data_IF_819957853274
#
_entry.id   IF_819957853274
#
_cell.length_a   1.000
_cell.length_b   1.000
_cell.length_c   1.000
_cell.angle_alpha   90.00
_cell.angle_beta   90.00
_cell.angle_gamma   90.00
#
_symmetry.space_group_name_H-M   'P 1'
#
loop_
_entity.id
_entity.type
_entity.pdbx_description
1 polymer ?
#
# COMPACT_ATOMS: atom_id res chain seq x y z
N UNK A 1 15.63 -2.51 18.34
CA UNK A 1 13.89 -2.50 17.85
C UNK A 1 13.68 -1.31 17.86
N UNK A 2 12.55 -1.04 16.75
CA UNK A 2 11.34 0.27 16.85
C UNK A 2 10.14 -0.82 17.26
N UNK A 3 9.66 0.29 17.88
CA UNK A 3 8.30 -0.24 18.79
C UNK A 3 7.04 0.89 18.38
N UNK A 4 6.07 0.67 17.73
CA UNK A 4 4.98 1.67 17.71
C UNK A 4 4.45 1.99 19.20
N UNK A 5 4.36 3.34 19.62
CA UNK A 5 3.79 3.77 20.78
C UNK A 5 2.58 4.97 21.14
N UNK A 6 2.32 5.13 21.91
CA UNK A 6 1.52 5.90 22.21
C UNK A 6 1.97 6.87 23.69
N UNK A 7 2.46 8.40 23.24
CA UNK A 7 2.81 8.62 24.53
C UNK A 7 1.81 9.37 25.25
N UNK A 8 2.17 9.99 26.74
CA UNK A 8 0.88 10.09 28.03
C UNK A 8 0.19 11.02 27.54
N UNK A 9 0.81 12.12 26.53
CA UNK A 9 -0.24 13.03 25.81
C UNK A 9 -1.11 12.89 24.53
N UNK A 10 -1.24 11.48 24.53
CA UNK A 10 -2.57 10.77 23.16
C UNK A 10 -1.69 11.03 21.77
N UNK A 11 0.32 11.40 21.61
CA UNK A 11 0.36 11.39 20.84
C UNK A 11 1.72 10.27 20.12
N UNK A 12 0.96 10.00 18.70
CA UNK A 12 1.52 8.57 18.14
C UNK A 12 3.14 8.77 17.93
N UNK A 13 4.11 8.09 18.55
CA UNK A 13 5.39 7.70 18.41
C UNK A 13 6.13 6.22 17.69
N UNK A 14 7.62 6.76 17.90
CA UNK A 14 8.16 5.32 17.69
C UNK A 14 9.64 5.74 18.44
N UNK A 15 9.02 4.32 19.57
CA UNK A 15 10.12 3.92 20.53
C UNK A 15 11.28 3.54 19.97
N UNK A 16 12.33 3.49 20.64
CA UNK A 16 13.80 2.25 20.27
C UNK A 16 14.08 1.86 21.37
N UNK A 17 14.43 0.85 21.08
CA UNK A 17 15.36 -0.06 22.62
C UNK A 17 17.00 -0.76 21.60
N UNK A 18 17.85 -1.04 22.25
CA UNK A 18 18.61 -1.66 22.23
C UNK A 18 19.36 -3.05 22.79
N UNK A 19 19.51 -3.94 22.10
CA UNK A 19 19.59 -5.19 23.09
C UNK A 19 21.29 -5.65 22.58
N UNK A 20 22.13 -6.54 23.29
CA UNK A 20 23.53 -6.67 23.14
C UNK A 20 23.23 -8.31 22.74
N UNK A 21 22.40 -8.80 23.54
CA UNK A 21 21.71 -10.51 22.99
C UNK A 21 20.15 -10.71 22.82
N UNK A 22 19.56 -10.33 22.13
CA UNK A 22 18.57 -10.35 22.17
C UNK A 22 17.24 -10.45 23.28
N UNK A 23 18.00 -10.53 24.80
CA UNK A 23 17.36 -10.59 25.38
C UNK A 23 17.06 -9.65 26.82
N UNK A 24 17.66 -8.93 27.00
CA UNK A 24 18.03 -7.73 27.91
C UNK A 24 17.72 -6.59 26.81
N UNK A 25 16.91 -5.77 27.18
CA UNK A 25 16.54 -4.15 25.95
C UNK A 25 16.54 -3.05 26.35
N UNK A 26 17.24 -2.04 26.38
CA UNK A 26 17.49 -0.76 26.73
C UNK A 26 16.81 0.23 26.40
N UNK A 27 15.78 0.54 26.67
CA UNK A 27 15.16 2.01 26.09
C UNK A 27 16.09 3.31 26.21
N UNK A 28 15.74 3.48 24.25
CA UNK A 28 16.55 5.05 24.11
C UNK A 28 15.70 5.80 23.97
N UNK A 29 14.64 5.89 23.97
CA UNK A 29 14.33 7.01 23.83
C UNK A 29 13.19 7.38 22.62
N UNK A 30 12.40 8.04 22.30
CA UNK A 30 11.68 8.47 21.20
C UNK A 30 12.53 8.34 19.66
N UNK A 31 12.49 7.38 19.02
CA UNK A 31 12.54 7.38 17.41
C UNK A 31 12.52 8.71 16.45
N UNK A 32 11.06 8.78 16.82
CA UNK A 32 10.38 9.75 15.90
C UNK A 32 9.18 9.76 16.39
N UNK A 33 9.09 10.99 16.69
CA UNK A 33 7.66 11.96 17.01
C UNK A 33 7.50 13.00 15.86
N UNK A 34 5.86 12.62 15.75
CA UNK A 34 5.57 13.87 15.03
C UNK A 34 3.69 14.13 14.89
N UNK A 35 3.56 14.83 15.08
CA UNK A 35 2.28 15.36 15.33
C UNK A 35 1.59 14.52 13.92
N UNK A 36 2.15 14.49 12.90
CA UNK A 36 1.54 13.54 11.61
C UNK A 36 1.14 11.82 11.93
N UNK A 37 1.81 11.74 13.29
CA UNK A 37 1.52 10.51 13.61
C UNK A 37 -0.11 9.78 14.05
N UNK A 38 -0.20 10.94 14.32
CA UNK A 38 -1.62 11.34 14.87
C UNK A 38 -1.93 10.73 16.48
N UNK A 39 -3.04 9.59 16.64
CA UNK A 39 -2.50 9.12 18.08
C UNK A 39 -1.72 8.25 18.44
N UNK A 40 -1.53 7.09 17.06
CA UNK A 40 -0.96 6.12 17.48
C UNK A 40 -0.13 5.78 16.05
N UNK A 41 1.20 5.29 16.18
CA UNK A 41 1.94 4.86 15.13
C UNK A 41 2.41 3.38 14.98
N UNK A 42 1.78 1.93 14.28
CA UNK A 42 1.29 0.76 14.26
C UNK A 42 2.70 0.77 12.94
N UNK A 43 3.07 -0.74 13.22
CA UNK A 43 3.78 -1.04 12.33
C UNK A 43 4.85 -0.90 11.59
N UNK A 44 5.86 -0.08 12.94
CA UNK A 44 6.99 0.78 12.10
C UNK A 44 7.89 -0.30 11.47
N UNK A 45 8.43 0.31 10.25
CA UNK A 45 9.73 -0.76 9.38
C UNK A 45 10.33 0.92 9.13
N UNK A 46 12.29 0.37 9.32
CA UNK A 46 13.17 0.94 9.09
C UNK A 46 13.74 0.57 8.19
N UNK A 47 13.88 0.80 6.69
CA UNK A 47 14.30 0.09 5.69
C UNK A 47 15.68 0.88 5.30
N UNK A 48 16.89 0.26 5.02
CA UNK A 48 17.82 0.76 4.58
C UNK A 48 18.81 0.20 2.71
N UNK A 49 18.87 2.18 2.58
CA UNK A 49 19.24 2.44 1.38
C UNK A 49 20.44 2.80 1.36
N UNK A 50 21.38 2.96 2.48
CA UNK A 50 22.69 3.09 2.20
C UNK A 50 22.24 4.53 3.13
N UNK A 51 23.09 5.45 2.39
CA UNK A 51 23.19 7.06 3.45
C UNK A 51 21.69 7.57 3.28
N UNK A 52 20.22 7.12 2.83
CA UNK A 52 19.15 7.41 2.99
C UNK A 52 18.46 5.39 3.72
N UNK A 53 17.23 6.58 4.33
CA UNK A 53 16.73 5.67 5.24
C UNK A 53 15.66 5.79 4.66
N UNK A 54 14.88 4.68 4.68
CA UNK A 54 12.57 4.84 4.68
C UNK A 54 12.30 4.87 5.71
N UNK A 55 11.53 5.14 6.47
CA UNK A 55 10.96 4.68 7.74
C UNK A 55 9.15 5.05 7.42
N UNK A 56 8.60 3.91 7.25
CA UNK A 56 7.49 3.04 7.10
C UNK A 56 6.64 3.21 8.38
N UNK A 57 5.57 3.72 8.21
CA UNK A 57 4.84 4.28 9.42
C UNK A 57 3.46 3.97 8.93
N UNK A 58 2.36 3.46 10.55
CA UNK A 58 0.88 3.40 10.13
C UNK A 58 0.47 4.29 11.38
N UNK A 59 -0.28 5.79 10.94
CA UNK A 59 -0.77 6.66 11.92
C UNK A 59 -2.14 6.36 11.69
N UNK A 60 -2.94 6.32 12.71
CA UNK A 60 -4.13 6.30 13.71
C UNK A 60 -4.75 7.47 14.06
N UNK A 61 -5.50 8.00 12.77
CA UNK A 61 -6.45 9.13 13.84
C UNK A 61 -7.38 8.49 14.76
N UNK A 62 -7.61 8.84 15.93
CA UNK A 62 -8.75 7.66 16.78
C UNK A 62 -9.13 8.99 17.91
N UNK A 63 -10.52 9.31 18.59
CA UNK A 63 -10.89 9.47 19.18
C UNK A 63 -10.59 8.60 20.70
N UNK A 64 -9.67 9.26 21.91
CA UNK A 64 -9.84 8.16 23.01
C UNK A 64 -10.45 8.03 23.81
N UNK A 65 -11.53 8.68 23.96
CA UNK A 65 -12.67 8.32 24.97
C UNK A 65 -13.74 9.09 24.29
N UNK A 66 -15.18 8.08 24.04
CA UNK A 66 -14.77 7.04 23.68
C UNK A 66 -14.03 6.33 22.62
N UNK A 67 -12.94 5.15 23.06
CA UNK A 67 -12.65 4.58 21.89
C UNK A 67 -13.06 4.80 20.43
N UNK A 68 -12.83 5.35 19.52
CA UNK A 68 -13.72 4.97 18.09
C UNK A 68 -12.40 5.39 16.86
N UNK A 69 -12.16 4.23 16.36
CA UNK A 69 -11.25 4.30 14.56
C UNK A 69 -11.84 5.59 14.02
N UNK A 70 -11.11 6.82 13.53
CA UNK A 70 -11.20 7.77 12.75
C UNK A 70 -10.78 7.45 11.00
N UNK A 71 -9.50 7.11 10.95
CA UNK A 71 -9.06 6.99 9.75
C UNK A 71 -7.55 6.53 10.35
N UNK A 72 -7.21 5.45 9.40
CA UNK A 72 -5.70 4.84 9.53
C UNK A 72 -5.28 4.75 8.10
N UNK A 73 -3.85 4.91 7.45
CA UNK A 73 -3.07 4.83 6.53
C UNK A 73 -1.98 4.27 6.74
N UNK A 74 -1.49 3.77 5.74
CA UNK A 74 0.10 3.72 5.29
C UNK A 74 1.00 4.31 4.66
N UNK A 75 1.95 4.53 5.35
CA UNK A 75 2.69 6.20 4.67
C UNK A 75 4.26 5.83 5.11
N UNK A 76 5.42 6.26 4.64
CA UNK A 76 6.52 6.17 5.01
C UNK A 76 7.41 8.07 4.39
N UNK A 77 8.59 8.08 5.34
CA UNK A 77 9.16 9.48 5.06
C UNK A 77 10.60 8.25 4.85
N UNK A 78 11.47 9.08 3.79
CA UNK A 78 12.51 9.45 3.37
C UNK A 78 13.41 10.28 4.38
N UNK A 79 15.10 9.90 4.41
CA UNK A 79 16.05 10.95 5.51
C UNK A 79 16.99 9.61 6.32
N UNK A 80 17.41 10.28 7.23
CA UNK A 80 18.56 9.60 7.79
C UNK A 80 18.27 9.55 9.50
N UNK A 81 19.11 8.04 9.36
CA UNK A 81 19.32 7.94 11.15
C UNK A 81 20.46 8.57 11.52
N UNK A 82 20.44 9.77 12.99
CA UNK A 82 21.18 10.10 13.94
C UNK A 82 21.03 9.26 15.28
N UNK A 83 22.36 7.91 15.14
CA UNK A 83 21.74 7.35 16.26
C UNK A 83 20.71 6.79 16.95
N UNK A 84 20.28 7.02 17.31
CA UNK A 84 18.75 6.96 18.27
C UNK A 84 17.60 7.83 17.76
N UNK A 85 18.00 8.62 16.80
CA UNK A 85 16.37 9.23 16.47
C UNK A 85 16.36 9.29 14.56
N UNK A 86 15.39 9.25 14.00
CA UNK A 86 14.78 9.83 12.49
C UNK A 86 15.07 10.75 12.11
N UNK A 87 15.40 11.57 11.15
CA UNK A 87 15.61 12.97 11.26
C UNK A 87 15.08 12.87 9.25
N UNK A 88 13.54 13.12 9.47
CA UNK A 88 12.66 13.28 7.83
C UNK A 88 13.14 14.52 6.96
N UNK A 89 13.35 14.26 5.89
CA UNK A 89 14.33 14.83 4.46
C UNK A 89 12.63 15.76 3.65
N UNK A 90 11.47 14.83 3.73
CA UNK A 90 10.09 14.60 3.13
C UNK A 90 9.33 14.79 3.82
N UNK A 91 7.94 15.17 3.27
CA UNK A 91 6.91 15.59 3.62
C UNK A 91 6.15 13.30 3.92
N UNK A 92 6.08 13.34 4.37
CA UNK A 92 5.23 11.57 4.64
C UNK A 92 4.16 11.29 3.32
N UNK A 93 4.57 10.58 2.60
CA UNK A 93 4.25 9.89 1.16
C UNK A 93 3.23 8.62 1.97
N UNK A 94 2.42 8.43 0.49
CA UNK A 94 1.53 7.38 0.59
C UNK A 94 2.21 6.24 0.50
N UNK A 95 2.15 5.07 0.66
CA UNK A 95 2.62 3.75 0.14
C UNK A 95 1.86 3.06 -0.78
N UNK A 96 0.60 3.43 -0.31
CA UNK A 96 -0.43 2.66 -1.51
C UNK A 96 -1.59 3.79 -1.85
N UNK A 97 -2.16 4.14 -3.02
CA UNK A 97 -2.86 5.19 -3.33
C UNK A 97 -4.05 4.73 -3.62
N UNK A 98 -4.41 3.14 -3.71
CA UNK A 98 -5.59 2.04 -3.83
C UNK A 98 -6.10 2.56 -2.72
N UNK A 99 -7.72 1.31 -2.67
CA UNK A 99 -8.72 1.58 -1.29
C UNK A 99 -8.21 0.61 -0.41
N UNK A 100 -7.36 -0.93 -0.01
CA UNK A 100 -7.43 -1.62 0.85
C UNK A 100 -5.51 -1.79 0.76
N UNK A 101 -5.25 -1.46 1.82
CA UNK A 101 -3.78 -1.23 2.35
C UNK A 101 -3.08 -1.17 3.48
N UNK A 102 -2.68 -1.98 4.47
CA UNK A 102 -2.29 -1.40 5.70
C UNK A 102 -1.56 -2.69 6.50
N UNK A 103 -0.61 -1.75 7.41
CA UNK A 103 -0.08 -2.80 8.23
C UNK A 103 1.55 -3.23 7.35
N UNK A 104 2.00 -2.96 6.42
CA UNK A 104 2.95 -3.43 5.75
C UNK A 104 4.61 -3.50 6.59
N UNK A 105 5.26 -4.36 6.33
CA UNK A 105 6.33 -5.36 6.89
C UNK A 105 7.29 -5.48 5.69
N UNK A 106 8.31 -5.31 5.75
CA UNK A 106 9.81 -5.52 5.30
C UNK A 106 10.79 -6.13 5.52
N UNK A 107 11.38 -6.83 4.66
CA UNK A 107 12.45 -8.12 5.43
C UNK A 107 13.22 -7.82 4.13
N UNK A 108 14.42 -7.92 4.93
CA UNK A 108 15.79 -8.29 3.26
C UNK A 108 16.15 -9.55 3.21
N UNK A 109 15.97 -10.03 2.14
CA UNK A 109 16.41 -11.61 1.70
C UNK A 109 17.80 -11.76 1.22
N UNK A 110 18.05 -13.27 1.42
CA UNK A 110 19.33 -13.51 0.93
C UNK A 110 19.83 -13.37 -0.24
N UNK A 111 19.28 -12.43 -1.10
CA UNK A 111 19.57 -11.68 -2.52
C UNK A 111 20.06 -10.10 -2.18
N UNK A 112 19.76 -9.60 -0.79
CA UNK A 112 19.57 -7.76 -0.47
C UNK A 112 18.42 -7.10 -1.09
N UNK A 113 17.68 -7.74 -1.32
CA UNK A 113 16.48 -7.64 -1.64
C UNK A 113 15.46 -6.80 -0.58
N UNK A 114 14.79 -5.59 -0.77
CA UNK A 114 14.25 -5.43 0.01
C UNK A 114 13.00 -5.75 -0.41
N UNK A 115 12.16 -6.73 0.53
CA UNK A 115 10.53 -7.45 0.23
C UNK A 115 9.72 -6.86 1.35
N UNK A 116 8.53 -6.16 0.59
CA UNK A 116 7.32 -5.90 1.63
C UNK A 116 6.07 -6.71 1.19
N UNK A 117 5.37 -7.08 2.22
CA UNK A 117 3.97 -7.49 1.73
C UNK A 117 3.13 -6.36 2.56
N UNK A 118 1.78 -6.31 2.73
CA UNK A 118 1.21 -5.31 3.68
C UNK A 118 -0.44 -6.26 3.52
N UNK A 119 -0.93 -5.90 4.10
CA UNK A 119 -2.63 -6.66 4.54
C UNK A 119 -3.42 -5.43 3.86
N UNK A 120 -4.24 -6.59 2.70
CA UNK A 120 -5.04 -5.86 2.20
C UNK A 120 -6.61 -5.23 2.90
N UNK A 121 -6.30 -4.72 3.61
CA UNK A 121 -7.56 -4.02 4.44
C UNK A 121 -7.52 -2.17 4.63
N UNK A 122 -8.64 -1.93 4.74
CA UNK A 122 -8.92 -0.12 4.59
C UNK A 122 -9.29 -0.31 6.19
N UNK A 123 -9.66 -1.08 7.25
CA UNK A 123 -10.36 -1.26 8.91
C UNK A 123 -11.57 -0.66 8.41
N UNK A 124 -12.27 -0.83 7.54
CA UNK A 124 -13.97 -0.48 7.69
C UNK A 124 -14.42 -1.45 8.34
N UNK A 125 -15.51 -1.24 9.41
CA UNK A 125 -16.18 -2.47 10.18
C UNK A 125 -17.42 -2.60 9.06
N UNK A 126 -18.24 -2.18 8.78
CA UNK A 126 -19.26 -1.94 7.54
C UNK A 126 -18.76 -2.92 6.52
N UNK A 127 -17.65 -2.74 5.80
CA UNK A 127 -17.49 -3.60 4.67
C UNK A 127 -16.71 -4.73 5.51
N UNK A 128 -15.82 -5.04 6.49
CA UNK A 128 -15.78 -6.26 7.27
C UNK A 128 -16.71 -7.10 7.19
N UNK A 129 -17.49 -6.95 7.87
CA UNK A 129 -19.20 -7.60 8.39
C UNK A 129 -19.82 -7.64 7.25
N UNK A 130 -19.86 -7.16 5.91
CA UNK A 130 -20.53 -7.09 4.56
C UNK A 130 -19.69 -7.95 3.51
N UNK A 131 -18.29 -8.28 4.03
CA UNK A 131 -16.98 -8.82 3.00
C UNK A 131 -18.06 -10.02 2.99
N UNK A 132 -18.05 -10.39 1.47
CA UNK A 132 -18.51 -11.88 1.33
C UNK A 132 -17.77 -13.14 1.22
N UNK A 133 -16.86 -13.04 1.20
CA UNK A 133 -15.82 -14.13 1.58
C UNK A 133 -16.24 -14.98 3.12
N UNK A 134 -16.95 -13.69 3.81
CA UNK A 134 -17.13 -14.48 5.59
C UNK A 134 -17.76 -15.60 5.12
N UNK A 135 -18.57 -16.05 4.26
CA UNK A 135 -19.47 -17.25 4.38
C UNK A 135 -18.92 -18.16 3.92
N UNK A 136 -17.50 -17.83 3.58
CA UNK A 136 -16.42 -19.04 3.32
C UNK A 136 -15.76 -19.17 4.74
N UNK A 137 -15.34 -18.52 5.74
CA UNK A 137 -14.55 -17.88 6.68
C UNK A 137 -13.43 -17.60 6.88
N UNK A 138 -13.12 -16.69 6.04
CA UNK A 138 -12.14 -15.59 5.77
C UNK A 138 -12.22 -14.25 5.28
N UNK A 139 -11.49 -13.26 5.39
CA UNK A 139 -12.12 -11.68 5.16
C UNK A 139 -11.31 -10.96 4.11
N UNK A 140 -9.80 -11.41 4.63
CA UNK A 140 -8.44 -10.52 3.86
C UNK A 140 -7.65 -11.51 3.38
N UNK A 141 -6.91 -10.85 2.37
CA UNK A 141 -5.38 -11.39 1.76
C UNK A 141 -4.49 -10.45 2.33
N UNK A 142 -3.15 -10.87 1.53
CA UNK A 142 -1.83 -9.68 1.26
C UNK A 142 -1.84 -9.56 0.17
N UNK A 143 -1.19 -8.47 0.02
CA UNK A 143 -0.33 -7.78 -1.17
C UNK A 143 0.38 -8.81 -1.83
N UNK A 144 0.57 -8.46 -3.04
CA UNK A 144 1.63 -9.11 -3.48
C UNK A 144 3.04 -9.02 -3.15
N UNK A 145 4.17 -9.74 -3.06
CA UNK A 145 5.61 -9.50 -2.27
C UNK A 145 5.96 -8.21 -3.23
N UNK A 146 6.37 -6.88 -2.65
CA UNK A 146 7.05 -5.92 -4.01
C UNK A 146 8.42 -5.70 -3.31
N UNK A 147 9.17 -5.95 -4.37
CA UNK A 147 10.68 -5.44 -4.34
C UNK A 147 10.18 -3.88 -4.30
N UNK A 148 11.39 -3.13 -2.97
CA UNK A 148 11.76 -1.67 -2.78
C UNK A 148 12.79 -1.31 -3.58
N UNK A 149 12.70 -0.30 -4.12
CA UNK A 149 13.69 0.30 -4.58
C UNK A 149 13.61 1.92 -4.81
N UNK A 150 14.58 2.35 -4.18
CA UNK A 150 14.10 3.68 -3.88
C UNK A 150 15.53 4.73 -5.16
N UNK A 151 14.53 5.84 -5.86
CA UNK A 151 14.98 6.67 -6.75
C UNK A 151 14.37 7.98 -6.54
N UNK A 152 15.63 8.75 -7.05
CA UNK A 152 15.32 10.32 -7.46
C UNK A 152 14.38 10.81 -5.90
N UNK A 153 14.41 10.67 -4.89
CA UNK A 153 13.82 10.78 -3.72
C UNK A 153 11.93 10.30 -3.79
N UNK A 154 12.06 8.98 -4.36
CA UNK A 154 11.23 8.32 -4.91
C UNK A 154 10.88 7.07 -4.18
N UNK A 155 9.58 5.78 -3.39
CA UNK A 155 9.98 4.75 -2.81
C UNK A 155 9.42 3.89 -4.28
N UNK A 156 9.95 3.28 -5.42
CA UNK A 156 9.29 2.25 -6.21
C UNK A 156 9.37 0.98 -5.65
N UNK A 157 7.97 0.82 -6.06
CA UNK A 157 7.51 -0.80 -5.80
C UNK A 157 6.98 -1.85 -7.06
N UNK A 158 8.19 -2.88 -6.97
CA UNK A 158 7.82 -3.76 -8.01
C UNK A 158 6.98 -4.85 -7.62
N UNK A 159 6.57 -5.38 -8.09
CA UNK A 159 5.79 -7.00 -7.99
C UNK A 159 7.26 -7.54 -8.21
N UNK A 160 7.71 -8.95 -7.23
CA UNK A 160 8.89 -9.79 -7.66
C UNK A 160 8.39 -10.73 -9.05
N UNK A 161 9.19 -11.05 -9.63
CA UNK A 161 9.96 -11.30 -11.19
C UNK A 161 9.01 -12.89 -10.67
N UNK A 162 9.62 -13.57 -9.71
CA UNK A 162 9.17 -15.21 -9.47
C UNK A 162 7.06 -15.02 -9.36
N UNK A 163 6.92 -14.05 -9.72
CA UNK A 163 4.90 -14.00 -9.46
C UNK A 163 4.76 -13.49 -11.29
N UNK A 164 5.64 -12.91 -11.50
CA UNK A 164 5.53 -12.66 -13.15
C UNK A 164 5.30 -14.05 -13.87
N UNK A 165 5.99 -14.92 -13.38
CA UNK A 165 6.31 -16.28 -14.34
C UNK A 165 5.29 -17.53 -13.84
N UNK A 166 4.54 -17.03 -12.61
CA UNK A 166 3.13 -18.33 -11.70
C UNK A 166 1.78 -17.52 -12.33
N UNK A 167 1.50 -16.60 -13.32
CA UNK A 167 0.64 -16.33 -13.75
C UNK A 167 0.39 -17.02 -14.90
N UNK A 168 -1.25 -17.74 -14.88
CA UNK A 168 -1.48 -18.80 -15.94
C UNK A 168 -1.95 -17.58 -17.86
N UNK A 169 -1.62 -16.42 -17.35
CA UNK A 169 -2.12 -15.18 -18.52
C UNK A 169 -1.39 -14.22 -18.33
N UNK A 170 -0.96 -13.75 -19.14
CA UNK A 170 -0.47 -12.36 -19.78
C UNK A 170 -0.86 -11.82 -20.84
N UNK A 171 -1.66 -10.96 -20.57
CA UNK A 171 -2.14 -10.03 -21.89
C UNK A 171 -1.62 -8.64 -22.03
N UNK A 172 -1.47 -8.00 -23.52
CA UNK A 172 -0.65 -7.20 -23.48
C UNK A 172 -1.72 -6.38 -24.59
N UNK A 173 -2.33 -5.04 -24.27
CA UNK A 173 -3.05 -4.57 -25.33
C UNK A 173 -2.90 -3.35 -24.90
N UNK A 174 -3.10 -2.28 -26.05
CA UNK A 174 -3.40 -0.99 -26.66
C UNK A 174 -4.54 -0.25 -26.89
N UNK A 175 -5.40 -0.98 -26.53
CA UNK A 175 -7.22 -0.19 -26.60
C UNK A 175 -7.71 0.47 -25.98
N UNK A 176 -7.91 1.66 -25.77
CA UNK A 176 -8.28 2.49 -25.42
C UNK A 176 -9.48 2.29 -24.10
N UNK A 177 -10.47 1.52 -24.98
CA UNK A 177 -11.75 1.20 -23.98
C UNK A 177 -11.45 -0.24 -23.67
N UNK A 178 -11.06 -1.03 -23.02
CA UNK A 178 -11.29 -2.52 -22.98
C UNK A 178 -12.31 -2.70 -21.52
N UNK A 179 -13.29 -4.12 -21.96
CA UNK A 179 -13.93 -4.73 -20.97
C UNK A 179 -13.38 -5.99 -20.47
N UNK A 180 -12.51 -6.51 -19.24
CA UNK A 180 -12.16 -7.72 -18.78
C UNK A 180 -13.55 -8.55 -18.38
N UNK A 181 -13.71 -9.79 -18.84
CA UNK A 181 -14.36 -10.87 -18.20
C UNK A 181 -13.28 -11.53 -17.06
N UNK A 182 -14.61 -11.78 -16.24
CA UNK A 182 -13.76 -12.48 -15.03
C UNK A 182 -13.02 -13.74 -15.05
N UNK A 183 -12.36 -14.29 -14.59
CA UNK A 183 -10.86 -14.91 -14.31
C UNK A 183 -10.68 -15.70 -12.82
N UNK A 184 -11.00 -16.53 -12.54
CA UNK A 184 -10.36 -17.35 -11.46
C UNK A 184 -9.01 -17.42 -11.17
N UNK A 185 -8.41 -17.29 -11.99
CA UNK A 185 -6.93 -17.69 -12.17
C UNK A 185 -6.14 -16.36 -12.02
N UNK A 186 -5.02 -16.21 -11.57
CA UNK A 186 -3.97 -15.27 -11.80
C UNK A 186 -3.68 -14.69 -12.93
N UNK A 187 -4.35 -13.42 -13.09
CA UNK A 187 -3.95 -13.11 -14.28
C UNK A 187 -3.13 -11.88 -14.53
N UNK A 188 -1.96 -11.29 -15.49
CA UNK A 188 -1.20 -9.93 -15.45
C UNK A 188 -2.22 -9.52 -16.94
N UNK A 189 -2.32 -8.04 -16.72
CA UNK A 189 -2.68 -7.40 -17.75
C UNK A 189 -1.28 -6.35 -17.92
N UNK A 190 -0.94 -6.01 -19.28
CA UNK A 190 -0.41 -4.71 -19.32
C UNK A 190 -0.44 -3.65 -20.61
N UNK A 191 -0.15 -2.60 -20.13
CA UNK A 191 -0.45 -1.29 -21.05
C UNK A 191 0.45 -0.49 -20.96
N UNK A 192 0.24 0.17 -22.47
CA UNK A 192 1.15 1.46 -22.44
C UNK A 192 0.37 2.52 -23.20
N UNK A 193 -0.53 3.38 -22.60
CA UNK A 193 -1.22 4.63 -22.63
C UNK A 193 -0.50 5.59 -23.99
N UNK A 194 0.61 5.80 -24.34
CA UNK A 194 1.25 6.32 -24.78
C UNK A 194 0.52 7.72 -24.72
N UNK A 195 0.72 8.34 -23.78
CA UNK A 195 0.14 9.84 -23.39
C UNK A 195 -1.14 10.44 -24.00
N UNK A 196 -1.87 9.27 -24.20
CA UNK A 196 -3.72 9.50 -24.33
C UNK A 196 -4.62 9.32 -23.34
N UNK A 197 -5.82 9.98 -23.78
CA UNK A 197 -6.90 9.65 -22.52
C UNK A 197 -7.49 8.20 -22.66
N UNK A 198 -7.41 7.25 -21.66
CA UNK A 198 -8.22 6.08 -21.70
C UNK A 198 -9.07 5.12 -20.52
N UNK A 199 -10.04 4.59 -20.52
CA UNK A 199 -10.61 4.08 -19.66
C UNK A 199 -10.28 2.26 -19.25
N UNK A 200 -10.20 1.82 -18.83
CA UNK A 200 -10.36 0.23 -18.37
C UNK A 200 -11.28 0.08 -17.79
N UNK A 201 -12.09 -1.39 -18.24
CA UNK A 201 -13.14 -1.16 -17.24
C UNK A 201 -12.99 -2.80 -16.51
N UNK A 202 -12.60 -3.49 -15.55
CA UNK A 202 -12.20 -4.76 -15.32
C UNK A 202 -13.41 -5.30 -14.38
N UNK A 203 -13.27 -6.51 -14.16
CA UNK A 203 -14.33 -7.28 -12.97
C UNK A 203 -15.87 -7.04 -13.11
N UNK A 204 -16.27 -6.95 -14.57
CA UNK A 204 -17.54 -6.59 -14.70
C UNK A 204 -17.83 -4.98 -13.68
N UNK A 205 -16.97 -4.46 -14.63
CA UNK A 205 -16.86 -2.73 -14.00
C UNK A 205 -16.99 -2.60 -12.45
N UNK A 206 -16.41 -3.96 -11.62
CA UNK A 206 -16.45 -3.37 -10.30
C UNK A 206 -14.76 -2.84 -10.18
N UNK A 207 -13.80 -2.22 -11.12
CA UNK A 207 -12.66 -1.91 -11.09
C UNK A 207 -12.80 -1.10 -12.68
N UNK A 208 -12.31 0.49 -12.07
CA UNK A 208 -12.16 1.14 -13.55
C UNK A 208 -11.46 2.05 -13.11
N UNK A 209 -10.22 1.81 -14.31
CA UNK A 209 -8.92 2.86 -14.12
C UNK A 209 -9.35 3.75 -15.72
N UNK A 210 -8.95 4.88 -14.99
CA UNK A 210 -10.15 6.12 -16.51
C UNK A 210 -8.39 7.33 -15.90
N UNK A 211 -7.94 7.85 -17.65
CA UNK A 211 -7.06 8.93 -17.24
C UNK A 211 -7.53 9.56 -18.49
N UNK A 212 -8.31 10.80 -17.73
CA UNK A 212 -8.74 12.02 -18.78
C UNK A 212 -8.05 13.41 -18.68
N UNK A 213 -8.42 13.81 -19.32
CA UNK A 213 -7.45 15.06 -19.36
C UNK A 213 -6.66 15.58 -18.36
N UNK A 214 -5.29 14.83 -18.42
CA UNK A 214 -4.41 14.69 -17.35
C UNK A 214 -4.27 14.10 -15.95
N UNK A 215 -5.99 13.52 -15.76
CA UNK A 215 -6.40 13.09 -14.36
C UNK A 215 -6.52 11.67 -14.56
N UNK A 216 -5.56 10.87 -13.62
CA UNK A 216 -5.76 9.43 -13.23
C UNK A 216 -6.79 9.58 -12.20
N UNK A 217 -8.23 8.11 -12.15
CA UNK A 217 -8.83 8.10 -11.27
C UNK A 217 -9.13 6.43 -11.08
N UNK A 218 -9.22 6.01 -9.82
CA UNK A 218 -9.60 5.10 -9.61
C UNK A 218 -10.44 4.72 -9.05
N UNK A 219 -11.36 4.06 -9.77
CA UNK A 219 -13.06 4.13 -9.26
C UNK A 219 -13.12 2.26 -9.18
N UNK A 220 -13.53 2.50 -7.53
CA UNK A 220 -14.02 0.69 -7.42
C UNK A 220 -15.29 0.50 -6.76
N UNK A 221 -16.49 -0.17 -7.16
CA UNK A 221 -17.64 -0.67 -7.21
C UNK A 221 -17.63 -1.31 -5.74
N UNK A 222 -18.14 -0.91 -4.41
CA UNK A 222 -18.01 -0.82 -3.01
C UNK A 222 -18.97 -2.13 -2.77
N UNK A 223 -18.43 -2.92 -2.42
CA UNK A 223 -19.64 -4.32 -2.28
C UNK A 223 -20.46 -4.24 -0.86
N UNK A 224 -20.22 -3.55 -0.22
CA UNK A 224 -21.23 -2.80 1.06
C UNK A 224 -22.31 -1.80 1.00
N UNK A 225 -22.04 -1.41 0.00
CA UNK A 225 -22.90 0.02 -0.51
C UNK A 225 -23.37 0.31 -2.00
N UNK A 226 -23.02 -0.88 -3.11
CA UNK A 226 -23.17 -0.78 -4.33
C UNK A 226 -23.06 0.66 -5.46
N UNK A 227 -21.91 1.81 -4.43
CA UNK A 227 -21.71 2.69 -4.88
C UNK A 227 -21.03 2.47 -5.77
N UNK A 228 -20.32 3.32 -6.42
CA UNK A 228 -18.45 3.53 -6.96
C UNK A 228 -18.11 4.77 -5.63
N UNK A 229 -16.78 4.26 -5.02
CA UNK A 229 -15.85 4.78 -4.41
C UNK A 229 -14.77 5.50 -5.69
N UNK A 230 -14.22 6.58 -5.53
CA UNK A 230 -13.31 7.04 -6.31
C UNK A 230 -11.98 7.59 -5.76
N UNK A 231 -10.70 7.26 -6.21
CA UNK A 231 -9.65 7.90 -5.59
C UNK A 231 -9.05 8.31 -6.75
N UNK A 232 -8.37 10.01 -6.75
CA UNK A 232 -7.61 10.74 -7.79
C UNK A 232 -6.55 10.48 -7.59
N UNK A 233 -5.32 10.29 -8.28
CA UNK A 233 -3.86 10.61 -8.17
C UNK A 233 -3.08 11.54 -8.79
N UNK A 234 -2.13 11.69 -7.76
CA UNK A 234 -1.35 12.77 -8.25
C UNK A 234 -0.32 12.21 -9.13
N UNK A 235 0.25 12.32 -10.61
CA UNK A 235 1.05 12.11 -11.63
C UNK A 235 0.61 12.48 -12.43
N UNK A 236 2.12 12.81 -13.46
CA UNK A 236 1.96 13.65 -14.24
C UNK A 236 1.56 13.40 -15.69
N UNK A 237 2.20 11.92 -15.80
CA UNK A 237 2.17 10.62 -17.14
C UNK A 237 1.63 9.72 -16.66
N UNK A 238 1.02 8.84 -17.46
CA UNK A 238 0.62 7.07 -17.23
C UNK A 238 0.92 6.74 -18.45
N UNK A 239 2.99 5.89 -18.33
CA UNK A 239 3.35 5.86 -19.15
C UNK A 239 3.36 3.85 -19.46
N UNK A 240 3.07 3.25 -18.25
CA UNK A 240 3.05 1.92 -18.27
C UNK A 240 1.99 1.87 -17.26
N UNK A 241 1.30 0.72 -17.17
CA UNK A 241 0.68 0.01 -16.42
C UNK A 241 0.85 -1.57 -16.40
N UNK A 242 1.07 -2.14 -15.10
CA UNK A 242 1.26 -3.50 -15.22
C UNK A 242 0.04 -3.79 -13.95
N UNK A 243 -1.56 -5.00 -14.34
CA UNK A 243 -2.27 -4.76 -13.49
C UNK A 243 -2.33 -6.39 -13.08
N UNK A 244 -2.40 -6.75 -11.85
CA UNK A 244 -2.57 -7.91 -11.32
C UNK A 244 -3.57 -8.22 -10.58
N UNK A 245 -4.37 -9.25 -11.55
CA UNK A 245 -5.46 -9.49 -10.71
C UNK A 245 -5.54 -11.15 -10.43
N UNK A 246 -6.32 -11.35 -9.20
CA UNK A 246 -6.61 -12.58 -8.48
C UNK A 246 -8.70 -12.54 -8.26
N UNK A 247 -8.62 -13.49 -7.77
CA UNK A 247 -10.13 -13.94 -7.44
C UNK A 247 -11.53 -12.45 -7.48
N UNK A 248 -10.45 -11.69 -5.93
CA UNK A 248 -11.12 -10.48 -5.39
C UNK A 248 -10.17 -9.66 -4.90
N UNK A 249 -8.97 -9.70 -5.57
CA UNK A 249 -7.71 -8.82 -5.38
C UNK A 249 -7.17 -8.22 -6.83
N UNK A 250 -6.72 -6.76 -6.59
CA UNK A 250 -6.07 -6.49 -7.55
C UNK A 250 -5.32 -4.95 -7.46
N UNK A 251 -4.08 -5.52 -8.14
CA UNK A 251 -2.89 -4.61 -8.00
C UNK A 251 -2.57 -3.81 -9.09
N UNK A 252 -2.27 -2.29 -9.33
CA UNK A 252 -2.26 -1.75 -9.97
C UNK A 252 -1.02 -1.01 -9.79
N UNK A 253 0.48 -0.91 -10.94
CA UNK A 253 1.58 -0.54 -10.80
C UNK A 253 1.64 0.44 -12.23
N UNK A 254 1.74 1.65 -11.27
CA UNK A 254 1.72 2.37 -12.75
C UNK A 254 3.07 3.25 -12.77
N UNK A 255 3.84 3.18 -13.84
CA UNK A 255 4.90 3.68 -14.55
C UNK A 255 6.15 2.87 -13.71
N UNK A 256 6.33 1.39 -13.40
CA UNK A 256 6.64 0.46 -13.53
C UNK A 256 7.29 0.37 -11.60
N UNK A 257 5.47 0.57 -10.79
CA UNK A 257 5.36 0.61 -9.94
C UNK A 257 5.83 2.37 -8.99
N UNK A 258 6.24 3.19 -9.99
CA UNK A 258 6.12 4.66 -8.99
C UNK A 258 5.16 5.23 -8.35
N UNK A 259 3.74 4.42 -8.66
CA UNK A 259 2.41 4.48 -7.85
C UNK A 259 1.98 3.26 -7.90
N UNK A 260 1.31 2.68 -6.80
CA UNK A 260 0.79 1.39 -6.74
C UNK A 260 -0.34 1.28 -6.16
N UNK A 261 -1.16 0.82 -6.19
CA UNK A 261 -2.80 1.06 -5.90
C UNK A 261 -3.37 -1.04 -5.84
N UNK A 262 -3.97 -0.95 -4.45
CA UNK A 262 -4.19 -2.00 -3.77
C UNK A 262 -5.92 -2.48 -3.75
N UNK A 263 -6.43 -3.02 -3.86
CA UNK A 263 -8.10 -2.89 -3.98
C UNK A 263 -8.78 -4.67 -3.82
N UNK A 264 -9.61 -4.57 -2.60
CA UNK A 264 -10.74 -5.89 -2.85
C UNK A 264 -11.35 -5.14 -3.72
N UNK A 265 -12.24 -6.59 -4.36
CA UNK A 265 -13.25 -6.44 -4.75
C UNK A 265 -14.04 -7.89 -4.69
N UNK A 266 -15.38 -7.24 -5.31
CA UNK A 266 -16.58 -8.60 -5.46
C UNK A 266 -17.49 -8.33 -6.13
N UNK A 267 -17.58 -9.65 -7.47
CA UNK A 267 -18.68 -9.76 -8.30
C UNK A 267 -19.69 -10.18 -7.96
N UNK A 268 -20.68 -9.57 -8.19
CA UNK A 268 -21.69 -10.45 -7.94
C UNK A 268 -22.66 -10.65 -8.99
#
# INVERSE_FOLDING_TARGET
MLLGAQTKKYQGAIAIYTSPDLYSWDYRGIYFGNPILDQMCECPNLVDFGEEKVLLVCPQKRQIKPDKDISSYSGYFIGRQNKYSFLPENRIQKLDQGFDFYAPQVFTDKKGRKIMFAWMSRMNERQEQQCPTREYGYIHCLTLPRKLVLKNGQLYQKPLEEYRNAAKLERYFREREYEFQMSTDFEIYEMEPADNDFKVELCNKNIIIEYKDGQPWLKRKDWSSNNYEQKKIKISAINNLSIYCDCSAIEIFINDGQIVMSARYFCF
#
